data_IF_535021453573
#
_entry.id   IF_535021453573
#
_cell.length_a   1.000
_cell.length_b   1.000
_cell.length_c   1.000
_cell.angle_alpha   90.00
_cell.angle_beta   90.00
_cell.angle_gamma   90.00
#
_symmetry.space_group_name_H-M   'P 1'
#
loop_
_entity.id
_entity.type
_entity.pdbx_description
1 polymer ?
#
# COMPACT_ATOMS: atom_id res chain seq x y z
N UNK A 1 8.77 2.13 1.23
CA UNK A 1 7.62 1.78 2.52
C UNK A 1 7.97 0.16 1.73
N UNK A 2 8.29 -0.84 2.92
CA UNK A 2 8.53 -2.16 2.53
C UNK A 2 7.24 -2.72 3.41
N UNK A 3 6.27 -3.06 2.70
CA UNK A 3 4.88 -3.77 3.70
C UNK A 3 5.13 -5.25 3.60
N UNK A 4 4.60 -5.67 4.83
CA UNK A 4 4.64 -6.82 5.16
C UNK A 4 3.64 -8.12 4.66
N UNK A 5 2.10 -7.05 4.82
CA UNK A 5 1.02 -7.42 4.03
C UNK A 5 1.01 -8.19 2.70
N UNK A 6 0.39 -9.26 2.60
CA UNK A 6 0.81 -10.43 1.18
C UNK A 6 -0.47 -10.36 0.25
N UNK A 7 -0.53 -10.19 -0.32
CA UNK A 7 -1.67 -10.63 -1.20
C UNK A 7 -1.33 -11.73 -2.47
N UNK A 8 -2.43 -12.31 -3.28
CA UNK A 8 -2.48 -12.76 -4.17
C UNK A 8 -3.00 -12.46 -5.95
N UNK A 9 -2.53 -13.07 -6.98
CA UNK A 9 -3.16 -13.05 -8.01
C UNK A 9 -2.79 -14.39 -8.66
N UNK A 10 -4.53 -14.68 -8.81
CA UNK A 10 -4.70 -16.36 -9.59
C UNK A 10 -5.34 -16.29 -10.87
N UNK A 11 -5.56 -17.49 -11.88
CA UNK A 11 -6.34 -17.28 -12.54
C UNK A 11 -7.44 -18.06 -12.20
N UNK A 12 -8.70 -17.56 -12.31
CA UNK A 12 -9.65 -18.49 -12.29
C UNK A 12 -10.50 -18.83 -12.78
N UNK A 13 -10.08 -19.02 -14.90
CA UNK A 13 -10.89 -19.67 -15.41
C UNK A 13 -9.37 -20.40 -16.45
N UNK A 14 -10.37 -21.30 -17.42
CA UNK A 14 -9.37 -21.70 -18.44
C UNK A 14 -9.55 -20.17 -19.63
N UNK A 15 -10.75 -19.71 -19.76
CA UNK A 15 -11.09 -18.85 -20.75
C UNK A 15 -10.29 -17.34 -20.43
N UNK A 16 -9.30 -17.48 -21.49
CA UNK A 16 -8.37 -15.74 -21.18
C UNK A 16 -9.21 -14.55 -21.00
N UNK A 17 -10.17 -14.54 -21.39
CA UNK A 17 -10.86 -13.46 -21.34
C UNK A 17 -11.64 -13.24 -19.88
N UNK A 18 -11.65 -14.32 -19.07
CA UNK A 18 -12.11 -14.13 -17.97
C UNK A 18 -11.06 -13.03 -16.79
N UNK A 19 -11.45 -12.32 -16.53
CA UNK A 19 -10.01 -11.34 -15.64
C UNK A 19 -9.35 -12.65 -14.41
N UNK A 20 -8.31 -12.30 -14.23
CA UNK A 20 -7.71 -12.84 -13.14
C UNK A 20 -8.45 -12.51 -11.27
N UNK A 21 -8.24 -13.04 -10.12
CA UNK A 21 -8.51 -12.64 -9.14
C UNK A 21 -7.12 -11.87 -8.66
N UNK A 22 -7.56 -10.73 -8.39
CA UNK A 22 -6.35 -9.81 -8.04
C UNK A 22 -6.77 -9.36 -6.42
N UNK A 23 -5.98 -9.83 -5.59
CA UNK A 23 -6.07 -9.73 -4.13
C UNK A 23 -5.06 -9.45 -3.16
N UNK A 24 -5.14 -7.73 -2.89
CA UNK A 24 -3.75 -7.17 -2.76
C UNK A 24 -3.81 -7.24 -1.00
N UNK A 25 -4.82 -7.23 -0.38
CA UNK A 25 -4.95 -7.74 1.06
C UNK A 25 -3.89 -6.50 2.01
N UNK A 26 -3.94 -5.27 1.22
CA UNK A 26 -3.77 -4.31 2.02
C UNK A 26 -4.10 -4.20 3.68
N UNK A 27 -3.07 -3.43 4.28
CA UNK A 27 -3.41 -2.94 6.01
C UNK A 27 -3.58 -4.44 6.33
N UNK A 28 -3.56 -5.76 6.02
CA UNK A 28 -3.60 -7.14 6.85
C UNK A 28 -2.68 -6.83 8.06
N UNK A 29 -1.56 -6.67 7.96
CA UNK A 29 -0.45 -6.52 8.98
C UNK A 29 -0.33 -5.66 10.05
N UNK A 30 0.01 -5.41 11.23
CA UNK A 30 -0.36 -4.55 12.10
C UNK A 30 1.43 -3.27 11.66
N UNK A 31 2.32 -3.72 11.07
CA UNK A 31 3.55 -2.95 11.02
C UNK A 31 3.14 -2.14 9.65
N UNK A 32 2.35 -2.69 9.15
CA UNK A 32 1.69 -1.96 7.63
C UNK A 32 0.96 -0.48 8.05
N UNK A 33 -0.48 -1.08 9.47
CA UNK A 33 -1.01 -0.06 9.73
C UNK A 33 -0.37 0.96 10.67
N UNK A 34 0.30 0.88 11.33
CA UNK A 34 0.92 1.68 12.04
C UNK A 34 2.17 2.38 11.37
N UNK A 35 2.31 1.71 9.84
CA UNK A 35 3.48 2.95 9.34
C UNK A 35 2.57 4.26 8.01
N UNK A 36 1.11 3.68 7.83
CA UNK A 36 -0.02 4.47 7.55
C UNK A 36 -0.11 5.56 8.41
N UNK A 37 -0.63 5.33 9.75
CA UNK A 37 -0.68 5.90 11.21
C UNK A 37 0.82 7.00 11.21
N UNK A 38 1.44 6.45 11.38
CA UNK A 38 2.79 6.88 11.54
C UNK A 38 3.23 8.02 10.31
N UNK A 39 3.02 7.46 9.03
CA UNK A 39 2.95 8.41 7.97
C UNK A 39 2.70 9.88 7.67
N UNK A 40 1.16 9.55 8.23
CA UNK A 40 0.11 10.93 8.26
C UNK A 40 0.49 12.09 9.18
N UNK A 41 0.56 11.29 10.59
CA UNK A 41 1.44 12.00 11.63
C UNK A 41 2.57 12.74 11.43
N UNK A 42 3.34 12.19 10.56
CA UNK A 42 4.73 12.78 9.96
C UNK A 42 4.20 14.01 8.87
N UNK A 43 3.39 13.91 7.93
CA UNK A 43 3.14 14.24 7.08
C UNK A 43 2.27 16.06 7.53
N UNK A 44 1.45 15.33 8.90
CA UNK A 44 1.17 17.03 9.55
C UNK A 44 2.01 17.48 10.12
N UNK A 45 2.95 16.82 10.74
CA UNK A 45 4.32 17.86 11.59
C UNK A 45 5.35 18.28 10.54
N UNK A 46 5.10 17.76 9.46
CA UNK A 46 5.96 18.33 8.78
C UNK A 46 5.26 19.93 8.22
N UNK A 47 4.19 19.45 7.53
CA UNK A 47 3.54 20.74 7.29
C UNK A 47 3.06 21.81 8.15
N UNK A 48 3.06 21.54 9.60
CA UNK A 48 3.07 22.51 10.63
C UNK A 48 4.23 23.20 10.94
N UNK A 49 5.53 22.73 10.43
CA UNK A 49 6.38 23.77 10.57
C UNK A 49 7.05 25.02 10.26
N UNK A 50 7.63 25.42 11.04
CA UNK A 50 7.83 27.10 10.61
C UNK A 50 7.82 27.63 9.21
N UNK A 51 9.03 26.69 8.32
CA UNK A 51 8.98 27.07 7.07
C UNK A 51 8.22 26.67 6.11
N UNK A 52 7.38 25.93 6.42
CA UNK A 52 5.65 25.90 5.36
C UNK A 52 4.43 26.33 5.68
N UNK A 53 5.04 27.07 7.00
CA UNK A 53 3.55 27.90 7.45
C UNK A 53 3.03 28.83 5.97
N UNK A 54 4.09 29.63 5.35
CA UNK A 54 3.54 30.23 4.57
C UNK A 54 2.43 29.94 3.35
N UNK A 55 3.05 28.80 3.28
CA UNK A 55 2.50 27.94 2.15
C UNK A 55 1.38 27.10 2.27
N UNK A 56 0.82 26.78 3.79
CA UNK A 56 0.44 25.83 4.29
C UNK A 56 -1.10 26.69 4.55
N UNK A 57 -2.47 26.22 3.86
CA UNK A 57 -3.30 27.05 4.57
C UNK A 57 -4.34 26.34 5.72
N UNK A 58 -4.58 24.57 4.78
CA UNK A 58 -5.48 23.85 5.93
C UNK A 58 -5.77 22.41 5.02
N UNK A 59 -5.33 21.67 5.86
CA UNK A 59 -5.94 20.18 6.21
C UNK A 59 -6.77 19.68 4.97
N UNK A 60 -6.57 19.34 3.66
CA UNK A 60 -8.07 19.33 3.06
C UNK A 60 -8.69 17.66 2.87
N UNK A 61 -7.10 16.59 3.20
CA UNK A 61 -7.51 15.45 3.29
C UNK A 61 -6.65 14.89 4.38
N UNK A 62 -6.76 14.22 5.04
CA UNK A 62 -8.29 13.75 5.54
C UNK A 62 -9.18 14.03 6.11
N UNK A 63 -8.69 15.49 6.29
CA UNK A 63 -9.27 16.45 7.37
C UNK A 63 -9.06 16.66 8.66
N UNK A 64 -8.92 17.55 9.24
CA UNK A 64 -8.54 18.16 10.45
C UNK A 64 -10.01 17.23 11.99
N UNK A 65 -10.90 16.54 10.79
CA UNK A 65 -12.20 15.71 12.01
C UNK A 65 -11.13 14.52 11.83
N UNK A 66 -10.03 13.64 11.69
CA UNK A 66 -9.82 12.68 11.32
C UNK A 66 -8.81 12.95 12.42
N UNK A 67 -8.21 12.35 13.80
CA UNK A 67 -7.30 12.75 14.68
C UNK A 67 -6.60 11.24 15.34
N UNK A 68 -7.35 10.32 15.51
CA UNK A 68 -7.54 8.68 16.42
C UNK A 68 -6.97 7.67 15.36
N UNK A 69 -5.88 7.37 15.63
CA UNK A 69 -5.59 6.00 15.22
C UNK A 69 -6.24 4.67 14.49
N UNK A 70 -7.59 4.57 14.86
CA UNK A 70 -8.35 4.36 14.01
C UNK A 70 -9.24 4.64 12.98
N UNK A 71 -9.28 6.14 13.25
CA UNK A 71 -10.25 7.15 12.41
C UNK A 71 -9.21 7.44 11.26
N UNK A 72 -8.23 7.48 11.56
CA UNK A 72 -6.64 7.30 10.29
C UNK A 72 -6.77 6.14 9.67
N UNK A 73 -7.06 4.79 9.96
CA UNK A 73 -6.92 3.77 9.42
C UNK A 73 -8.17 3.63 8.87
N UNK A 74 -9.33 3.48 9.35
CA UNK A 74 -10.80 3.76 8.35
C UNK A 74 -10.77 4.75 7.11
N UNK A 75 -10.29 5.89 7.21
CA UNK A 75 -10.13 6.28 6.42
C UNK A 75 -9.42 5.88 5.32
N UNK A 76 -7.99 5.62 5.47
CA UNK A 76 -7.08 5.17 4.62
C UNK A 76 -7.74 3.61 4.09
N UNK A 77 -8.11 2.64 4.52
CA UNK A 77 -8.87 1.65 4.18
C UNK A 77 -10.28 2.23 3.58
N UNK A 78 -10.86 3.26 3.57
CA UNK A 78 -11.76 3.47 2.75
C UNK A 78 -11.37 4.72 1.18
N UNK A 79 -10.40 5.06 1.78
CA UNK A 79 -10.54 6.41 0.77
C UNK A 79 -8.85 6.10 0.02
N UNK A 80 -8.44 5.04 0.54
CA UNK A 80 -6.66 4.91 0.04
C UNK A 80 -6.31 4.10 -1.11
N UNK A 81 -5.90 4.66 -1.90
CA UNK A 81 -5.61 4.10 -3.40
C UNK A 81 -4.34 3.48 -3.34
N UNK A 82 -3.84 2.63 -4.89
CA UNK A 82 -2.06 1.95 -4.89
C UNK A 82 -1.88 3.00 -6.00
N UNK A 83 -0.64 3.18 -5.50
CA UNK A 83 0.23 4.17 -6.66
C UNK A 83 0.51 3.28 -8.02
N UNK A 84 0.16 1.90 -8.15
CA UNK A 84 0.34 1.11 -9.45
C UNK A 84 1.63 0.84 -9.47
N UNK A 85 2.53 0.57 -7.79
CA UNK A 85 3.79 0.04 -8.14
C UNK A 85 3.46 -1.71 -7.37
N UNK A 86 2.92 -2.53 -7.53
CA UNK A 86 2.63 -3.85 -6.81
C UNK A 86 3.83 -4.78 -7.12
N UNK A 87 4.43 -5.43 -6.57
CA UNK A 87 5.64 -6.09 -6.71
C UNK A 87 5.67 -7.55 -6.27
N UNK A 88 6.74 -8.81 -6.90
CA UNK A 88 6.73 -9.76 -6.17
C UNK A 88 5.39 -10.60 -6.66
N UNK A 89 4.72 -10.22 -7.47
CA UNK A 89 3.24 -11.11 -8.36
C UNK A 89 4.14 -12.24 -9.06
N UNK A 90 5.58 -11.62 -9.79
CA UNK A 90 6.48 -12.64 -10.69
C UNK A 90 7.72 -12.67 -10.05
N UNK A 91 7.84 -13.20 -8.65
CA UNK A 91 8.96 -12.96 -7.97
C UNK A 91 10.35 -13.85 -8.55
N UNK A 92 11.38 -13.45 -8.79
CA UNK A 92 12.92 -13.62 -9.10
C UNK A 92 12.92 -14.58 -7.41
N UNK A 93 13.54 -15.99 -8.03
CA UNK A 93 14.41 -16.89 -6.62
C UNK A 93 15.15 -17.97 -7.54
N UNK A 94 15.09 -19.02 -6.12
CA UNK A 94 15.82 -19.65 -6.60
C UNK A 94 14.74 -21.28 -6.19
N UNK A 95 13.47 -20.88 -4.96
CA UNK A 95 12.84 -21.73 -4.15
C UNK A 95 11.79 -22.08 -5.50
N UNK A 96 10.82 -23.14 -5.11
CA UNK A 96 9.80 -23.23 -5.98
C UNK A 96 8.68 -22.53 -6.23
N UNK A 97 8.57 -21.64 -5.34
CA UNK A 97 7.42 -20.41 -5.52
C UNK A 97 7.86 -19.03 -6.59
N UNK A 98 9.11 -19.14 -7.17
CA UNK A 98 10.03 -18.41 -7.66
C UNK A 98 9.35 -18.70 -8.70
N UNK A 99 8.93 -17.88 -9.99
CA UNK A 99 8.48 -17.76 -11.46
C UNK A 99 9.15 -17.62 -11.97
N UNK A 100 11.05 -17.25 -11.90
CA UNK A 100 11.96 -16.98 -12.53
C UNK A 100 13.14 -16.78 -11.62
N UNK A 101 14.05 -17.26 -12.15
CA UNK A 101 15.67 -17.34 -11.44
C UNK A 101 16.20 -15.94 -11.76
N UNK A 102 17.33 -15.94 -11.56
CA UNK A 102 18.13 -14.94 -11.14
C UNK A 102 18.57 -14.40 -12.98
N UNK A 103 18.85 -15.03 -13.57
CA UNK A 103 18.45 -14.99 -15.15
C UNK A 103 17.20 -14.41 -15.68
N UNK A 104 16.44 -14.22 -14.84
CA UNK A 104 15.00 -13.87 -15.76
C UNK A 104 14.41 -14.69 -16.43
N UNK A 105 14.70 -16.06 -16.59
CA UNK A 105 14.40 -16.96 -17.44
C UNK A 105 13.26 -18.18 -16.26
N UNK A 106 12.30 -17.85 -16.73
CA UNK A 106 11.07 -19.06 -15.89
C UNK A 106 12.16 -20.49 -15.68
N UNK A 107 11.64 -20.92 -14.24
CA UNK A 107 12.33 -22.36 -14.25
C UNK A 107 10.96 -23.36 -14.86
#
# INVERSE_FOLDING_TARGET
MRPESRGHVRICSKDPKENPEIQPNYLTEEVDRQAVVSGLKWCRKFLQTKALEPFTAEETLPGGAIQSDDEILDYAARKGATVYHPVSSCRMGTDLDAVVDLSLIHI
#
